data_IF_109586125672
#
_entry.id   IF_109586125672
#
_cell.length_a   1.000
_cell.length_b   1.000
_cell.length_c   1.000
_cell.angle_alpha   90.00
_cell.angle_beta   90.00
_cell.angle_gamma   90.00
#
_symmetry.space_group_name_H-M   'P 1'
#
loop_
_entity.id
_entity.type
_entity.pdbx_description
1 polymer ?
#
# COMPACT_ATOMS: atom_id res chain seq x y z
N UNK A 1 0.57 -8.96 -6.63
CA UNK A 1 1.57 -9.34 -7.03
C UNK A 1 2.56 -10.67 -6.22
N UNK A 2 3.33 -11.46 -6.32
CA UNK A 2 3.50 -12.24 -5.60
C UNK A 2 3.73 -12.51 -4.33
N UNK A 3 2.87 -13.19 -3.61
CA UNK A 3 2.83 -13.06 -1.91
C UNK A 3 1.88 -12.12 -1.34
N UNK A 4 1.72 -10.79 -2.15
CA UNK A 4 0.62 -9.98 -1.65
C UNK A 4 -0.88 -10.17 -0.94
N UNK A 5 -1.51 -11.04 -1.34
CA UNK A 5 -2.62 -11.94 -0.81
C UNK A 5 -2.66 -12.59 0.68
N UNK A 6 -1.18 -13.31 0.88
CA UNK A 6 -0.88 -14.32 1.71
C UNK A 6 -0.96 -12.95 3.18
N UNK A 7 0.40 -11.74 2.46
CA UNK A 7 1.06 -10.85 3.24
C UNK A 7 -0.10 -10.08 3.92
N UNK A 8 -0.62 -9.12 3.18
CA UNK A 8 -1.82 -8.37 3.23
C UNK A 8 -3.17 -9.10 4.52
N UNK A 9 -3.14 -10.87 4.30
CA UNK A 9 -4.33 -11.28 5.03
C UNK A 9 -3.42 -11.32 6.52
N UNK A 10 -2.23 -11.55 6.74
CA UNK A 10 -1.55 -11.67 7.66
C UNK A 10 -1.58 -10.42 8.56
N UNK A 11 -1.26 -9.30 7.55
CA UNK A 11 -1.01 -8.16 8.66
C UNK A 11 -2.09 -7.44 8.98
N UNK A 12 -3.72 -7.90 8.39
CA UNK A 12 -5.18 -7.92 8.50
C UNK A 12 -5.26 -8.31 10.27
N UNK A 13 -4.51 -8.89 10.48
CA UNK A 13 -4.31 -9.34 11.95
C UNK A 13 -3.94 -8.72 12.91
N UNK A 14 -2.88 -7.62 12.92
CA UNK A 14 -2.28 -6.76 13.37
C UNK A 14 -3.30 -5.07 13.34
N UNK A 15 -2.90 -4.81 11.85
CA UNK A 15 -3.12 -3.42 11.70
C UNK A 15 -4.57 -3.11 10.36
N UNK A 16 -4.72 -1.93 10.85
CA UNK A 16 -6.01 -2.42 10.21
C UNK A 16 -5.77 -1.54 8.52
N UNK A 17 -5.78 -2.15 7.45
CA UNK A 17 -5.51 -2.22 6.16
C UNK A 17 -6.16 -1.54 5.62
N UNK A 18 -6.08 -0.01 4.56
CA UNK A 18 -6.74 0.69 3.54
C UNK A 18 -6.08 1.04 1.93
N UNK A 19 -6.90 0.26 1.64
CA UNK A 19 -6.27 0.30 -0.19
C UNK A 19 -6.64 1.78 -0.68
N UNK A 20 -5.56 2.46 -0.71
CA UNK A 20 -5.42 4.00 -1.30
C UNK A 20 -4.94 3.89 -3.01
N UNK A 21 -5.90 3.90 -3.48
CA UNK A 21 -5.67 4.36 -5.41
C UNK A 21 -5.87 5.57 -5.81
N UNK A 22 -5.66 5.86 -6.72
CA UNK A 22 -5.55 7.26 -7.62
C UNK A 22 -6.99 6.15 -9.07
N UNK A 23 -7.96 7.12 -8.99
CA UNK A 23 -9.04 7.10 -10.58
C UNK A 23 -9.39 8.07 -11.26
N UNK A 24 -8.70 9.35 -10.76
CA UNK A 24 -9.22 10.20 -11.57
C UNK A 24 -8.55 10.91 -12.73
N UNK A 25 -7.20 10.57 -13.00
CA UNK A 25 -6.31 10.48 -14.02
C UNK A 25 -7.05 9.45 -15.18
N UNK A 26 -7.98 8.67 -14.91
CA UNK A 26 -8.49 7.21 -15.78
C UNK A 26 -9.84 6.96 -15.47
N UNK A 27 -10.78 7.78 -15.22
CA UNK A 27 -12.02 7.73 -14.59
C UNK A 27 -12.63 6.38 -14.32
N UNK A 28 -12.78 5.45 -16.10
CA UNK A 28 -13.08 4.49 -16.76
C UNK A 28 -12.61 3.50 -15.34
N UNK A 29 -11.38 3.75 -14.96
CA UNK A 29 -10.58 2.54 -13.98
C UNK A 29 -11.64 2.08 -12.96
N UNK A 30 -12.41 3.23 -12.34
CA UNK A 30 -12.76 2.74 -11.48
C UNK A 30 -13.63 1.59 -10.78
N UNK A 31 -14.34 1.10 -11.56
CA UNK A 31 -14.78 -0.32 -11.51
C UNK A 31 -14.40 -1.41 -11.44
N UNK A 32 -13.05 -1.09 -13.09
CA UNK A 32 -12.22 -2.41 -12.82
C UNK A 32 -11.48 -2.51 -11.19
N UNK A 33 -11.19 -1.45 -11.32
CA UNK A 33 -9.74 -1.27 -9.87
C UNK A 33 -10.78 -2.17 -8.55
N UNK A 34 -12.14 -1.32 -8.44
CA UNK A 34 -12.96 -2.04 -7.30
C UNK A 34 -13.11 -3.10 -7.56
N UNK A 35 -13.69 -4.21 -8.72
CA UNK A 35 -13.90 -5.48 -8.79
C UNK A 35 -12.55 -6.67 -8.78
N UNK A 36 -11.40 -5.84 -8.80
CA UNK A 36 -10.27 -6.80 -9.09
C UNK A 36 -10.41 -6.69 -7.20
N UNK A 37 -9.74 -5.72 -6.86
CA UNK A 37 -9.73 -5.97 -4.97
C UNK A 37 -10.31 -6.82 -4.54
N UNK A 38 -11.82 -6.47 -4.44
CA UNK A 38 -12.82 -7.44 -4.35
C UNK A 38 -12.80 -9.11 -4.69
N UNK A 39 -12.04 -9.31 -6.23
CA UNK A 39 -11.81 -10.72 -6.61
C UNK A 39 -10.96 -11.25 -5.63
N UNK A 40 -9.71 -10.79 -5.36
CA UNK A 40 -8.39 -10.79 -4.90
C UNK A 40 -7.85 -10.72 -3.51
N UNK A 41 -8.87 -10.08 -3.13
CA UNK A 41 -8.67 -9.42 -1.77
C UNK A 41 -10.07 -9.32 -0.73
N UNK A 42 -10.82 -10.44 -1.22
CA UNK A 42 -12.18 -10.68 -0.74
C UNK A 42 -12.08 -10.52 0.87
N UNK A 43 -11.31 -10.76 1.74
CA UNK A 43 -11.20 -10.80 3.00
C UNK A 43 -11.15 -9.17 3.33
N UNK A 44 -10.74 -8.36 2.53
CA UNK A 44 -11.11 -6.65 3.04
C UNK A 44 -12.22 -5.98 2.91
N UNK A 45 -12.57 -5.43 3.76
CA UNK A 45 -13.89 -4.78 4.26
C UNK A 45 -13.88 -3.37 2.70
N UNK A 46 -14.71 -3.73 1.45
CA UNK A 46 -14.50 -2.33 0.11
C UNK A 46 -14.97 -1.17 1.49
N UNK A 47 -15.20 -0.83 2.04
CA UNK A 47 -15.41 0.51 3.13
C UNK A 47 -13.54 0.76 3.00
N UNK A 48 -12.80 0.09 2.90
CA UNK A 48 -11.18 0.35 3.35
C UNK A 48 -10.51 0.40 1.79
N UNK A 49 -11.49 1.17 0.85
CA UNK A 49 -10.86 1.04 -0.21
C UNK A 49 -10.77 2.71 -0.84
N UNK A 50 -9.78 3.67 -0.54
CA UNK A 50 -9.74 4.74 -1.04
C UNK A 50 -9.71 5.19 -2.57
N UNK A 51 -10.67 5.83 -3.05
CA UNK A 51 -10.09 6.57 -4.25
C UNK A 51 -9.49 8.13 -4.07
N UNK A 52 -8.23 8.25 -4.42
CA UNK A 52 -7.71 9.50 -3.90
C UNK A 52 -6.63 9.94 -5.08
N UNK A 53 -6.58 10.91 -5.31
CA UNK A 53 -5.11 11.54 -6.15
C UNK A 53 -4.29 11.84 -5.03
N UNK A 54 -4.10 12.96 -4.42
CA UNK A 54 -3.70 13.51 -3.00
C UNK A 54 -3.59 12.45 -2.11
N UNK A 55 -2.74 11.74 -1.91
CA UNK A 55 -2.59 10.79 -0.78
C UNK A 55 -2.00 11.68 0.66
N UNK A 56 -1.63 12.78 0.39
CA UNK A 56 -1.79 13.71 1.83
C UNK A 56 -2.76 13.96 2.68
N UNK A 57 -3.77 13.51 1.95
CA UNK A 57 -5.05 13.48 2.88
C UNK A 57 -5.11 12.26 3.48
N UNK A 58 -4.50 11.44 3.43
CA UNK A 58 -4.77 9.91 4.08
C UNK A 58 -3.79 10.00 5.39
N UNK A 59 -5.12 10.07 6.58
CA UNK A 59 -3.49 9.64 8.07
C UNK A 59 -3.78 8.72 8.26
N UNK A 60 -2.47 7.67 8.32
CA UNK A 60 -1.91 6.53 8.58
C UNK A 60 -0.80 6.93 9.12
N UNK A 61 -0.56 5.59 10.12
CA UNK A 61 0.91 5.42 10.35
C UNK A 61 1.64 4.75 9.17
N UNK A 62 1.56 4.01 8.44
CA UNK A 62 2.49 3.77 7.10
C UNK A 62 1.64 3.71 5.42
N UNK A 63 2.47 4.34 5.01
CA UNK A 63 2.48 4.38 3.54
C UNK A 63 3.09 3.22 2.33
N UNK A 64 2.46 2.50 1.94
CA UNK A 64 3.35 1.64 1.00
C UNK A 64 3.01 1.90 -0.36
N UNK A 65 4.12 2.29 -0.95
CA UNK A 65 3.96 3.07 -2.55
C UNK A 65 5.23 3.12 -2.79
N UNK A 66 4.88 2.54 -4.41
CA UNK A 66 5.89 2.67 -5.55
C UNK A 66 6.15 4.04 -5.93
N UNK A 67 5.77 5.37 -5.63
CA UNK A 67 5.89 6.14 -6.14
C UNK A 67 6.39 7.49 -4.66
N UNK A 68 7.27 7.52 -4.88
CA UNK A 68 7.98 8.69 -3.47
C UNK A 68 7.68 9.92 -3.12
N UNK A 69 6.91 10.15 -4.92
CA UNK A 69 6.34 12.15 -4.19
C UNK A 69 4.93 12.04 -3.79
N UNK A 70 4.32 10.67 -3.13
CA UNK A 70 3.29 10.66 -1.87
C UNK A 70 3.77 10.88 -0.66
N UNK A 71 5.06 10.64 -0.20
CA UNK A 71 5.72 10.40 1.00
C UNK A 71 6.02 12.15 1.37
N UNK A 72 6.25 13.06 1.13
CA UNK A 72 6.79 14.30 1.09
C UNK A 72 5.66 15.09 2.48
N UNK A 73 4.17 14.65 1.73
CA UNK A 73 3.02 15.35 2.76
C UNK A 73 2.16 14.28 3.27
N UNK A 74 3.13 12.85 3.53
CA UNK A 74 2.11 11.94 4.11
C UNK A 74 2.74 11.94 5.61
N UNK A 75 1.82 11.90 6.89
CA UNK A 75 2.31 12.36 7.69
C UNK A 75 2.65 11.39 8.70
N UNK A 76 2.81 9.90 8.18
CA UNK A 76 3.27 8.51 8.88
C UNK A 76 4.42 8.39 7.90
N UNK A 77 4.51 7.07 7.82
CA UNK A 77 6.01 6.43 7.72
C UNK A 77 5.98 6.36 5.58
N UNK A 78 6.45 6.67 5.21
CA UNK A 78 6.58 5.95 3.41
C UNK A 78 7.32 5.06 3.48
N UNK A 79 7.05 3.82 3.28
CA UNK A 79 7.53 2.79 2.76
C UNK A 79 7.82 2.59 1.25
N UNK A 80 8.89 2.62 0.55
CA UNK A 80 9.38 2.72 -0.94
C UNK A 80 9.08 1.28 -1.22
N UNK A 81 7.78 0.73 -2.49
CA UNK A 81 7.66 0.00 -2.50
C UNK A 81 8.94 -0.76 -3.88
N UNK A 82 9.60 -1.09 -4.22
CA UNK A 82 11.02 -1.20 -5.69
C UNK A 82 9.94 -1.36 -6.93
N UNK A 83 10.15 -0.76 -7.79
CA UNK A 83 9.79 -0.57 -8.89
C UNK A 83 10.50 -0.30 -9.65
N UNK A 84 10.37 -0.51 -11.51
CA UNK A 84 11.78 -0.31 -12.30
C UNK A 84 11.49 1.10 -12.71
N UNK A 85 10.72 2.16 -12.31
CA UNK A 85 11.25 4.07 -12.31
C UNK A 85 11.58 4.42 -11.07
N UNK A 86 11.46 3.46 -9.67
CA UNK A 86 12.09 4.21 -8.68
C UNK A 86 13.40 3.51 -8.27
N UNK A 87 14.26 2.49 -9.05
CA UNK A 87 15.32 2.22 -8.76
C UNK A 87 16.48 2.92 -8.39
N UNK A 88 16.92 4.26 -8.72
CA UNK A 88 17.61 4.91 -8.64
C UNK A 88 17.55 6.33 -7.27
N UNK A 89 16.01 5.70 -6.80
CA UNK A 89 15.29 6.73 -5.43
C UNK A 89 15.79 6.57 -4.33
N UNK A 90 16.70 7.49 -3.24
CA UNK A 90 17.56 7.22 -2.49
C UNK A 90 16.29 7.72 -1.18
N UNK A 91 16.80 7.60 0.11
CA UNK A 91 16.51 8.45 1.18
C UNK A 91 15.24 8.18 1.77
N UNK A 92 14.39 6.75 1.69
CA UNK A 92 12.75 5.79 1.90
C UNK A 92 13.69 4.28 2.33
N UNK A 93 13.13 4.50 3.73
CA UNK A 93 12.78 2.65 4.02
C UNK A 93 12.49 2.44 2.46
N UNK A 94 12.78 0.96 2.05
CA UNK A 94 12.47 0.25 0.86
C UNK A 94 12.56 -1.09 0.96
N UNK A 95 11.42 -1.71 0.72
CA UNK A 95 11.12 -3.14 0.21
C UNK A 95 10.65 -3.71 -1.11
N UNK A 96 11.97 -4.58 -1.29
CA UNK A 96 12.42 -4.72 -2.76
C UNK A 96 10.79 -5.95 -3.33
N UNK A 97 9.93 -6.53 -1.93
CA UNK A 97 8.72 -7.77 -2.37
C UNK A 97 7.98 -7.52 -1.09
N UNK A 98 6.70 -8.32 -1.24
CA UNK A 98 5.97 -8.97 0.19
C UNK A 98 6.57 -9.38 1.19
N UNK A 99 7.60 -10.62 0.71
CA UNK A 99 7.96 -11.05 2.10
C UNK A 99 8.77 -10.22 2.98
N UNK A 100 9.74 -8.87 2.42
CA UNK A 100 9.95 -7.57 2.80
C UNK A 100 9.33 -6.51 3.71
N UNK A 101 8.39 -6.84 3.07
CA UNK A 101 6.74 -5.95 4.10
C UNK A 101 6.73 -7.28 5.15
N UNK A 102 6.67 -7.86 5.10
CA UNK A 102 6.02 -9.08 6.26
C UNK A 102 7.13 -9.11 7.29
N UNK A 103 8.24 -8.99 7.25
CA UNK A 103 9.63 -9.08 7.44
C UNK A 103 9.73 -8.03 8.79
N UNK A 104 9.10 -6.61 7.77
CA UNK A 104 9.30 -4.81 8.36
C UNK A 104 8.74 -5.06 9.75
N UNK A 105 7.52 -5.45 9.11
CA UNK A 105 6.45 -5.28 10.13
C UNK A 105 5.88 -6.49 11.08
N UNK A 106 6.22 -7.77 10.99
CA UNK A 106 6.56 -8.88 11.95
C UNK A 106 7.66 -9.11 13.00
N UNK A 107 8.99 -8.14 12.20
CA UNK A 107 9.75 -8.50 13.68
C UNK A 107 10.01 -7.62 14.26
N UNK A 108 9.51 -5.68 14.12
CA UNK A 108 8.90 -4.91 15.34
C UNK A 108 7.87 -5.44 16.46
N UNK A 109 7.00 -6.48 16.46
CA UNK A 109 6.08 -6.97 17.41
C UNK A 109 6.87 -8.22 18.49
N UNK A 110 8.24 -8.62 17.95
CA UNK A 110 8.78 -9.22 18.84
C UNK A 110 9.74 -9.00 19.44
N UNK A 111 9.56 -7.16 20.17
CA UNK A 111 10.44 -6.21 21.17
C UNK A 111 9.66 -5.63 21.93
#
# INVERSE_FOLDING_TARGET
MKDSQEVIRELSEHYEIFIATAAMEFPSSFTAKYEWLKEHFSFLNDMNFVFCGDKSIINADYLIDDSSRHFKRFIGQGILYSAAHNLHETGYIRVNNWQEIRHYFMTEELK
#
